data_IF_440031533351
#
_entry.id   IF_440031533351
#
_cell.length_a   1.000
_cell.length_b   1.000
_cell.length_c   1.000
_cell.angle_alpha   90.00
_cell.angle_beta   90.00
_cell.angle_gamma   90.00
#
_symmetry.space_group_name_H-M   'P 1'
#
loop_
_entity.id
_entity.type
_entity.pdbx_description
1 polymer ?
#
# COMPACT_ATOMS: atom_id res chain seq x y z
N UNK A 1 1.95 -12.76 -9.21
CA UNK A 1 2.96 -11.98 -9.25
C UNK A 1 3.82 -12.87 -10.25
N UNK A 2 4.51 -13.60 -9.57
CA UNK A 2 5.42 -15.09 -10.83
C UNK A 2 5.10 -14.96 -11.28
N UNK A 3 3.71 -15.69 -12.41
CA UNK A 3 3.31 -15.92 -13.73
C UNK A 3 3.41 -14.77 -14.29
N UNK A 4 2.86 -13.56 -14.24
CA UNK A 4 3.30 -12.11 -14.71
C UNK A 4 4.74 -12.23 -15.17
N UNK A 5 5.74 -12.05 -14.26
CA UNK A 5 7.31 -11.99 -14.68
C UNK A 5 7.55 -12.95 -15.21
N UNK A 6 7.58 -14.16 -15.10
CA UNK A 6 7.60 -15.67 -15.78
C UNK A 6 7.08 -14.99 -17.00
N UNK A 7 6.16 -14.90 -17.69
CA UNK A 7 5.30 -14.85 -19.28
C UNK A 7 5.69 -13.53 -19.50
N UNK A 8 5.84 -12.16 -18.94
CA UNK A 8 6.68 -11.08 -19.61
C UNK A 8 8.14 -10.78 -19.64
N UNK A 9 8.93 -11.21 -18.75
CA UNK A 9 9.99 -10.72 -18.40
C UNK A 9 10.76 -12.13 -18.33
N UNK A 10 10.28 -13.45 -18.58
CA UNK A 10 11.30 -14.80 -18.47
C UNK A 10 12.00 -14.85 -17.09
N UNK A 11 11.65 -14.32 -15.90
CA UNK A 11 12.25 -14.41 -14.95
C UNK A 11 11.59 -14.77 -13.49
N UNK A 12 11.80 -14.99 -12.43
CA UNK A 12 11.27 -15.45 -11.39
C UNK A 12 11.33 -14.05 -10.77
N UNK A 13 10.51 -13.81 -9.52
CA UNK A 13 10.57 -12.59 -8.20
C UNK A 13 11.97 -12.66 -7.77
N UNK A 14 12.31 -13.26 -7.73
CA UNK A 14 14.28 -13.25 -6.82
C UNK A 14 15.06 -12.21 -8.00
N UNK A 15 15.62 -13.11 -8.99
CA UNK A 15 15.78 -12.69 -9.86
C UNK A 15 15.58 -10.64 -10.57
N UNK A 16 14.26 -10.69 -10.41
CA UNK A 16 13.84 -9.03 -10.26
C UNK A 16 13.79 -8.30 -9.92
N UNK A 17 13.68 -8.74 -8.38
CA UNK A 17 14.47 -7.91 -7.40
C UNK A 17 15.59 -7.64 -6.88
N UNK A 18 16.54 -8.65 -7.65
CA UNK A 18 18.34 -8.61 -7.43
C UNK A 18 18.05 -7.05 -8.55
N UNK A 19 17.38 -7.64 -10.13
CA UNK A 19 17.82 -6.78 -10.69
C UNK A 19 17.38 -5.83 -10.43
N UNK A 20 16.42 -5.18 -10.40
CA UNK A 20 15.42 -4.02 -8.98
C UNK A 20 16.76 -2.97 -8.80
N UNK A 21 17.23 -3.98 -7.87
CA UNK A 21 18.58 -3.41 -6.34
C UNK A 21 19.98 -3.20 -6.94
N UNK A 22 20.43 -3.84 -7.94
CA UNK A 22 21.24 -3.32 -9.29
C UNK A 22 21.36 -2.39 -9.45
N UNK A 23 20.14 -1.93 -10.44
CA UNK A 23 19.73 -0.68 -11.12
C UNK A 23 20.01 0.14 -10.04
N UNK A 24 19.03 -0.01 -9.29
CA UNK A 24 18.93 1.02 -8.11
C UNK A 24 20.25 1.52 -7.10
N UNK A 25 21.45 0.90 -6.97
CA UNK A 25 22.37 1.20 -6.60
C UNK A 25 23.53 1.60 -7.81
N UNK A 26 23.00 1.65 -9.04
CA UNK A 26 24.32 1.86 -10.22
C UNK A 26 25.07 0.70 -10.17
N UNK A 27 25.27 -0.40 -10.05
CA UNK A 27 25.35 -1.60 -10.59
C UNK A 27 25.19 -1.96 -11.92
N UNK A 28 24.08 -1.68 -12.52
CA UNK A 28 23.69 -1.96 -13.74
C UNK A 28 23.04 -0.59 -14.11
N UNK A 29 22.97 -0.53 -15.62
CA UNK A 29 22.46 0.81 -16.41
C UNK A 29 20.95 0.89 -16.70
N UNK A 30 20.82 2.04 -17.11
CA UNK A 30 19.68 2.06 -17.86
C UNK A 30 19.14 0.97 -19.44
N UNK A 31 20.35 0.78 -19.90
CA UNK A 31 19.80 -0.01 -20.98
C UNK A 31 19.79 -1.35 -20.82
N UNK A 32 20.15 -2.08 -19.63
CA UNK A 32 20.06 -3.07 -18.69
C UNK A 32 18.41 -3.33 -18.56
N UNK A 33 17.53 -2.14 -18.35
CA UNK A 33 16.06 -2.40 -17.89
C UNK A 33 15.01 -1.98 -19.42
N UNK A 34 16.00 -1.24 -20.07
CA UNK A 34 15.19 -1.73 -21.89
C UNK A 34 14.63 -2.62 -22.18
N UNK A 35 14.58 -3.96 -21.74
CA UNK A 35 14.45 -4.82 -22.75
C UNK A 35 13.27 -6.18 -21.94
N UNK A 36 13.49 -5.12 -20.33
CA UNK A 36 12.38 -6.16 -19.54
C UNK A 36 11.60 -5.00 -18.85
N UNK A 37 10.08 -5.72 -18.65
CA UNK A 37 8.95 -4.55 -18.35
C UNK A 37 8.97 -4.61 -16.69
N UNK A 38 8.74 -3.41 -16.62
CA UNK A 38 8.57 -2.70 -14.88
C UNK A 38 7.15 -3.09 -14.15
N UNK A 39 7.09 -3.94 -13.51
CA UNK A 39 6.57 -4.40 -12.64
C UNK A 39 5.53 -3.75 -11.91
N UNK A 40 4.56 -3.05 -11.61
CA UNK A 40 4.23 -1.73 -10.58
C UNK A 40 2.60 -3.16 -9.88
N UNK A 41 2.47 -2.87 -8.73
CA UNK A 41 1.56 -3.28 -7.68
C UNK A 41 0.43 -1.68 -8.07
N UNK A 42 -0.79 -1.89 -8.29
CA UNK A 42 -1.79 -0.78 -7.93
C UNK A 42 -1.62 0.30 -7.18
N UNK A 43 -1.07 1.58 -7.09
CA UNK A 43 -0.97 2.41 -6.07
C UNK A 43 -1.77 2.73 -5.00
N UNK A 44 -3.20 2.86 -5.38
CA UNK A 44 -4.19 2.93 -4.44
C UNK A 44 -4.84 1.60 -3.55
N UNK A 45 -4.30 0.59 -4.59
CA UNK A 45 -4.72 -0.96 -3.35
C UNK A 45 -3.72 -0.89 -2.24
N UNK A 46 -2.15 -0.68 -2.77
CA UNK A 46 -0.96 -0.82 -2.02
C UNK A 46 -1.59 0.22 -0.55
N UNK A 47 -1.88 1.49 -1.24
CA UNK A 47 -2.41 2.38 0.30
C UNK A 47 -3.13 1.72 1.06
N UNK A 48 -4.83 1.51 0.51
CA UNK A 48 -5.77 0.28 1.24
C UNK A 48 -5.22 -0.19 1.93
N UNK A 49 -4.45 -1.53 1.23
CA UNK A 49 -3.78 -2.54 2.60
C UNK A 49 -3.44 -2.02 3.58
N UNK A 50 -2.07 -1.56 3.20
CA UNK A 50 -1.47 -0.58 4.12
C UNK A 50 -1.95 0.32 5.02
N UNK A 51 -3.03 0.78 4.63
CA UNK A 51 -3.83 1.74 5.27
C UNK A 51 -4.64 0.68 6.74
N UNK A 52 -5.30 -0.88 6.05
CA UNK A 52 -6.01 -1.22 6.76
C UNK A 52 -4.95 -2.42 7.99
N UNK A 53 -3.47 -2.65 7.48
CA UNK A 53 -2.74 -2.94 7.95
C UNK A 53 -2.16 -2.12 9.34
N UNK A 54 -2.11 -0.95 9.43
CA UNK A 54 -2.05 0.01 10.23
C UNK A 54 -3.27 0.22 11.35
N UNK A 55 -4.32 0.03 10.75
CA UNK A 55 -5.68 0.01 11.52
C UNK A 55 -5.36 -0.83 12.44
N UNK A 56 -4.90 -2.19 12.27
CA UNK A 56 -4.43 -3.12 13.45
C UNK A 56 -3.49 -3.05 14.12
N UNK A 57 -2.67 -2.18 14.10
CA UNK A 57 -1.65 -1.86 14.83
C UNK A 57 -2.03 -0.57 15.71
N UNK A 58 -2.64 0.24 15.72
CA UNK A 58 -3.00 1.66 16.01
C UNK A 58 -4.92 1.38 15.80
N UNK A 59 -5.14 2.24 17.34
CA UNK A 59 -6.87 2.72 16.65
C UNK A 59 -6.94 4.07 16.79
N UNK A 60 -6.06 4.98 16.95
CA UNK A 60 -5.47 6.07 16.57
C UNK A 60 -5.95 6.97 15.31
N UNK A 61 -7.00 7.55 15.21
CA UNK A 61 -7.00 7.96 13.43
C UNK A 61 -5.92 9.12 13.33
N UNK A 62 -5.50 9.67 13.95
CA UNK A 62 -4.58 11.22 14.00
C UNK A 62 -3.21 10.33 13.26
N UNK A 63 -2.54 9.28 14.29
CA UNK A 63 -1.58 8.56 13.87
C UNK A 63 -1.52 7.71 12.74
N UNK A 64 -3.00 6.73 12.63
CA UNK A 64 -3.03 6.09 11.40
C UNK A 64 -2.94 6.61 10.14
N UNK A 65 -3.66 8.01 10.28
CA UNK A 65 -3.69 8.87 8.92
C UNK A 65 -2.08 9.56 8.65
N UNK A 66 -1.76 10.27 9.63
CA UNK A 66 -0.40 10.30 9.86
C UNK A 66 1.04 9.53 8.80
N UNK A 67 0.71 8.42 9.74
CA UNK A 67 1.86 7.29 8.83
C UNK A 67 1.50 6.88 7.86
N UNK A 68 -0.20 6.99 7.27
CA UNK A 68 -0.51 6.93 5.63
C UNK A 68 0.18 8.02 4.96
N UNK A 69 -0.01 9.38 5.00
CA UNK A 69 0.79 10.35 4.17
C UNK A 69 2.11 9.94 3.84
N UNK A 70 2.95 9.39 5.31
CA UNK A 70 4.06 9.40 5.52
C UNK A 70 4.54 8.28 3.71
N UNK A 71 4.20 7.27 4.61
CA UNK A 71 3.66 5.86 3.57
C UNK A 71 3.36 6.19 1.99
N UNK A 72 2.47 6.69 1.64
CA UNK A 72 2.36 7.73 0.41
C UNK A 72 3.27 8.34 -0.25
N UNK A 73 4.27 9.42 0.58
CA UNK A 73 5.32 9.19 0.53
C UNK A 73 6.24 8.95 -0.09
N UNK A 74 6.45 7.51 1.08
CA UNK A 74 7.17 6.60 0.51
C UNK A 74 7.15 5.47 -0.34
N UNK A 75 6.25 6.04 -0.90
CA UNK A 75 5.86 4.99 -2.13
C UNK A 75 5.60 6.02 -3.31
N UNK A 76 6.22 7.11 -3.16
CA UNK A 76 6.44 8.03 -4.54
C UNK A 76 7.95 8.23 -4.51
N UNK A 77 9.01 7.78 -3.41
CA UNK A 77 10.34 8.11 -3.38
C UNK A 77 11.26 7.53 -4.82
N UNK A 78 11.67 7.87 -5.23
CA UNK A 78 12.52 7.78 -6.80
C UNK A 78 13.92 7.33 -6.89
N UNK A 79 14.21 7.11 -5.75
CA UNK A 79 15.81 7.45 -5.22
C UNK A 79 15.91 6.49 -3.66
N UNK A 80 17.05 5.73 -3.98
CA UNK A 80 17.37 4.87 -2.27
C UNK A 80 17.69 5.50 -1.56
N UNK A 81 18.11 7.19 -2.22
CA UNK A 81 18.43 8.13 -0.85
C UNK A 81 17.22 8.83 -0.44
N UNK A 82 16.24 9.41 -1.07
CA UNK A 82 14.99 9.26 -0.80
C UNK A 82 14.23 9.24 0.25
N UNK A 83 14.09 7.44 -0.30
CA UNK A 83 13.73 6.19 1.00
C UNK A 83 14.35 6.03 2.05
N UNK A 84 15.44 6.40 1.84
CA UNK A 84 16.12 6.09 3.49
C UNK A 84 15.93 7.31 3.90
N UNK A 85 15.84 8.62 3.39
CA UNK A 85 15.50 9.78 4.44
C UNK A 85 14.27 9.88 5.03
N UNK A 86 13.09 9.58 4.04
CA UNK A 86 11.53 9.00 4.75
C UNK A 86 11.78 8.13 5.46
N UNK A 87 12.22 6.55 4.96
CA UNK A 87 12.34 5.81 6.58
C UNK A 87 12.98 5.74 7.30
N UNK A 88 14.32 6.23 7.22
CA UNK A 88 15.04 6.68 8.97
C UNK A 88 13.86 7.73 9.59
N UNK A 89 13.26 8.54 8.84
CA UNK A 89 12.91 9.65 10.13
C UNK A 89 11.12 8.38 10.31
N UNK A 90 10.49 7.38 10.04
CA UNK A 90 9.52 7.25 10.31
C UNK A 90 10.59 5.82 11.28
N UNK A 91 11.44 5.49 11.16
CA UNK A 91 11.42 4.68 12.27
C UNK A 91 11.85 5.29 13.24
N UNK A 92 12.44 6.58 13.41
CA UNK A 92 12.93 7.24 14.39
C UNK A 92 11.03 7.62 14.87
N UNK A 93 10.79 8.20 14.77
CA UNK A 93 8.94 8.50 15.47
C UNK A 93 8.29 7.58 15.70
N UNK A 94 8.32 6.03 14.91
CA UNK A 94 7.63 4.98 15.59
C UNK A 94 8.10 4.20 16.62
N UNK A 95 9.92 3.80 16.23
CA UNK A 95 10.23 2.94 17.34
C UNK A 95 10.98 3.55 18.63
N UNK A 96 10.96 4.83 19.02
CA UNK A 96 11.57 5.95 19.82
C UNK A 96 10.72 5.72 21.21
N UNK A 97 10.32 5.54 22.55
CA UNK A 97 9.56 5.76 23.30
C UNK A 97 9.30 7.39 23.87
N UNK A 98 10.24 7.61 23.82
CA UNK A 98 10.58 9.21 24.51
C UNK A 98 10.78 10.27 23.51
N UNK A 99 9.94 11.48 23.62
CA UNK A 99 10.04 12.91 22.84
C UNK A 99 11.76 13.27 23.01
N UNK A 100 12.55 12.75 22.41
CA UNK A 100 13.98 13.20 21.97
C UNK A 100 14.11 14.15 21.14
N UNK A 101 15.22 15.28 21.12
CA UNK A 101 15.46 15.74 19.73
C UNK A 101 15.83 15.17 18.58
N UNK A 102 15.98 14.26 18.07
CA UNK A 102 15.87 13.11 16.83
C UNK A 102 14.76 12.86 16.57
N UNK A 103 13.61 12.61 17.88
CA UNK A 103 12.41 12.57 16.97
C UNK A 103 11.49 13.11 16.57
N UNK A 104 11.57 14.88 17.20
CA UNK A 104 11.31 16.09 16.79
C UNK A 104 11.67 16.31 15.44
N UNK A 105 13.14 16.24 15.23
CA UNK A 105 13.66 16.52 13.90
C UNK A 105 13.44 15.40 13.02
N UNK A 106 13.04 14.21 13.19
CA UNK A 106 12.00 13.12 12.17
C UNK A 106 10.90 13.70 12.23
N UNK A 107 10.49 13.99 13.07
CA UNK A 107 8.63 14.54 12.70
C UNK A 107 8.87 15.69 11.79
N UNK A 108 9.82 16.61 11.67
CA UNK A 108 9.81 17.83 11.15
C UNK A 108 10.38 17.51 9.55
N UNK A 109 11.11 16.60 9.51
CA UNK A 109 11.46 15.87 8.21
C UNK A 109 9.85 15.78 7.71
N UNK A 110 9.47 14.66 8.55
CA UNK A 110 8.22 13.92 7.73
C UNK A 110 7.02 15.03 7.64
N UNK A 111 6.56 15.70 8.47
CA UNK A 111 5.97 17.17 8.15
C UNK A 111 6.35 17.60 7.03
N UNK A 112 7.39 18.17 6.67
CA UNK A 112 7.78 18.75 5.25
C UNK A 112 7.74 18.15 3.89
N UNK A 113 7.84 16.66 4.19
CA UNK A 113 7.50 16.14 2.91
C UNK A 113 6.11 15.46 2.78
N UNK A 114 5.85 15.36 4.02
CA UNK A 114 3.78 15.53 3.83
C UNK A 114 3.35 17.19 3.19
N UNK A 115 3.93 17.70 3.40
CA UNK A 115 3.57 19.42 2.94
C UNK A 115 3.88 19.20 1.73
N UNK A 116 5.06 18.99 1.21
CA UNK A 116 5.14 19.05 -0.51
C UNK A 116 3.85 18.94 -1.60
N UNK A 117 3.33 19.70 -2.48
CA UNK A 117 2.70 19.39 -3.47
C UNK A 117 2.84 18.17 -4.19
N UNK A 118 2.28 17.45 -4.13
CA UNK A 118 2.45 16.06 -5.36
C UNK A 118 0.97 17.03 -6.64
N UNK A 119 1.74 17.08 -7.40
CA UNK A 119 0.65 17.51 -8.17
C UNK A 119 0.46 16.32 -9.45
N UNK A 120 -0.74 15.54 -8.74
CA UNK A 120 -1.27 14.64 -9.37
C UNK A 120 -3.32 14.55 -9.37
N UNK A 121 -3.77 14.66 -10.63
CA UNK A 121 -4.95 14.53 -10.33
C UNK A 121 -5.32 13.72 -10.03
N UNK A 122 -6.37 12.27 -9.12
CA UNK A 122 -6.35 10.93 -9.47
C UNK A 122 -7.64 11.18 -8.96
N UNK A 123 -8.71 11.10 -9.49
CA UNK A 123 -10.07 10.79 -9.94
C UNK A 123 -10.59 9.75 -9.05
N UNK A 124 -10.44 9.20 -8.24
CA UNK A 124 -10.67 8.03 -7.00
C UNK A 124 -12.42 7.89 -6.94
N UNK A 125 -13.34 7.33 -7.35
CA UNK A 125 -14.28 6.57 -6.97
C UNK A 125 -13.90 5.49 -5.99
N UNK A 126 -13.86 5.13 -4.80
CA UNK A 126 -13.96 3.96 -4.10
C UNK A 126 -15.00 3.11 -3.67
N UNK A 127 -15.03 1.98 -5.16
CA UNK A 127 -16.59 0.85 -4.77
C UNK A 127 -15.60 0.05 -3.54
N UNK A 128 -17.01 -0.44 -2.76
CA UNK A 128 -16.04 -1.24 -2.00
C UNK A 128 -16.18 -2.76 -2.49
N UNK A 129 -14.90 -3.06 -3.44
CA UNK A 129 -14.96 -4.19 -3.82
C UNK A 129 -13.81 -5.57 -2.56
N UNK A 130 -14.35 -6.35 -2.62
CA UNK A 130 -14.13 -7.31 -1.34
C UNK A 130 -12.26 -7.70 -1.78
N UNK A 131 -11.61 -7.32 -1.29
CA UNK A 131 -9.95 -7.81 -1.87
C UNK A 131 -9.96 -9.08 -1.20
N UNK A 132 -10.00 -10.08 -1.94
CA UNK A 132 -9.49 -11.50 -1.47
C UNK A 132 -8.05 -11.17 -0.62
N UNK A 133 -8.13 -12.16 0.71
CA UNK A 133 -6.83 -11.98 1.74
C UNK A 133 -6.00 -12.58 0.88
N UNK A 134 -5.23 -11.76 1.15
CA UNK A 134 -3.69 -12.41 0.69
C UNK A 134 -2.88 -13.49 1.75
N UNK A 135 -3.26 -14.65 1.54
CA UNK A 135 -2.97 -15.50 2.91
C UNK A 135 -1.37 -15.64 2.24
N UNK A 136 -0.48 -15.56 2.68
CA UNK A 136 0.38 -15.88 2.63
C UNK A 136 1.09 -16.54 3.54
N UNK A 137 0.37 -17.80 3.55
CA UNK A 137 0.88 -18.93 4.79
C UNK A 137 2.06 -19.68 4.00
N UNK A 138 3.21 -19.00 4.25
CA UNK A 138 4.49 -19.86 4.23
C UNK A 138 5.79 -18.83 5.12
N UNK A 139 5.39 -19.12 6.49
CA UNK A 139 6.95 -18.16 7.42
C UNK A 139 7.65 -19.13 7.71
N UNK A 140 7.83 -20.40 7.18
CA UNK A 140 9.00 -21.15 8.22
C UNK A 140 10.38 -21.70 7.47
N UNK A 141 10.82 -20.60 6.36
CA UNK A 141 11.90 -20.68 5.88
C UNK A 141 12.48 -19.83 4.66
N UNK A 142 13.03 -18.96 5.88
CA UNK A 142 13.77 -17.51 5.87
C UNK A 142 14.25 -17.48 4.49
N UNK A 143 15.27 -18.85 3.92
CA UNK A 143 16.18 -18.95 2.77
C UNK A 143 15.08 -18.95 1.28
N UNK A 144 14.04 -19.46 1.50
CA UNK A 144 13.50 -19.82 0.50
C UNK A 144 12.16 -18.83 0.17
N UNK A 145 11.71 -18.39 1.40
CA UNK A 145 10.50 -17.23 1.34
C UNK A 145 11.41 -15.53 0.47
N UNK A 146 10.26 -14.63 -0.52
CA UNK A 146 10.45 -13.63 -0.71
C UNK A 146 11.08 -13.03 0.24
N UNK A 147 11.04 -12.81 1.46
CA UNK A 147 11.59 -12.02 2.05
C UNK A 147 12.56 -12.20 2.24
N UNK A 148 12.89 -13.59 2.98
CA UNK A 148 14.78 -13.66 2.95
C UNK A 148 15.77 -13.63 2.12
N UNK A 149 15.06 -13.86 0.64
CA UNK A 149 15.59 -13.72 -0.85
C UNK A 149 15.32 -12.33 -0.96
N UNK A 150 15.32 -11.48 -0.29
CA UNK A 150 15.35 -9.91 -1.12
C UNK A 150 16.40 -9.53 -1.00
N UNK A 151 16.77 -8.60 -1.78
CA UNK A 151 18.24 -7.95 -1.03
C UNK A 151 17.65 -5.85 -0.26
N UNK A 152 16.31 -6.04 -0.77
CA UNK A 152 15.82 -4.87 -0.08
C UNK A 152 15.63 -5.16 1.56
N UNK A 153 15.26 -6.61 2.20
CA UNK A 153 15.11 -6.36 3.38
C UNK A 153 16.37 -6.15 4.31
N UNK A 154 18.17 -6.25 3.80
CA UNK A 154 19.16 -5.66 3.95
C UNK A 154 19.32 -4.57 4.35
N UNK A 155 18.95 -3.73 3.30
CA UNK A 155 19.08 -2.43 3.25
C UNK A 155 17.93 -1.58 4.11
N UNK A 156 16.85 -2.35 4.08
CA UNK A 156 16.05 -1.57 5.42
C UNK A 156 16.46 -1.37 6.48
N UNK A 157 16.97 -3.22 6.83
CA UNK A 157 17.53 -3.29 8.01
C UNK A 157 18.82 -2.28 8.79
N UNK A 158 19.30 -1.91 7.61
CA UNK A 158 20.69 -0.99 7.99
C UNK A 158 20.03 0.26 8.49
N UNK A 159 19.07 0.89 7.42
CA UNK A 159 18.58 1.88 7.95
C UNK A 159 17.72 1.98 9.16
N UNK A 160 17.55 0.93 9.98
CA UNK A 160 16.24 1.07 10.80
C UNK A 160 17.83 0.70 12.38
N UNK A 161 18.99 -0.47 11.78
CA UNK A 161 19.23 -0.16 13.00
C UNK A 161 20.39 1.16 13.15
N UNK A 162 20.58 1.86 12.08
CA UNK A 162 21.21 3.42 12.35
C UNK A 162 20.73 4.51 12.80
N UNK A 163 19.10 4.16 12.38
CA UNK A 163 17.89 4.56 13.05
C UNK A 163 17.81 4.87 14.69
N UNK A 164 18.21 3.70 15.49
CA UNK A 164 18.20 3.07 16.51
C UNK A 164 19.39 2.89 17.38
N UNK A 165 20.49 3.38 16.52
CA UNK A 165 21.85 3.43 17.30
C UNK A 165 21.87 5.46 17.59
N UNK A 166 21.12 5.86 16.42
CA UNK A 166 21.42 7.68 16.60
C UNK A 166 20.59 8.11 17.89
N UNK A 167 19.32 7.36 18.35
CA UNK A 167 18.49 7.60 18.97
C UNK A 167 18.89 6.65 20.74
N UNK A 168 19.68 6.08 20.52
CA UNK A 168 20.14 5.51 21.69
C UNK A 168 21.40 6.13 22.37
N UNK A 169 22.21 6.93 21.71
CA UNK A 169 23.16 7.96 21.62
C UNK A 169 22.86 9.07 21.96
N UNK A 170 21.50 9.25 21.74
CA UNK A 170 20.83 10.58 22.63
C UNK A 170 20.68 10.38 24.22
N UNK A 171 21.31 11.03 24.96
CA UNK A 171 20.91 10.84 26.58
C UNK A 171 19.62 11.64 27.04
N UNK A 172 18.95 10.63 27.19
CA UNK A 172 17.50 10.80 27.20
C UNK A 172 16.95 11.83 28.33
N UNK A 173 17.16 12.90 28.38
CA UNK A 173 16.86 13.63 29.05
C UNK A 173 15.59 14.18 29.47
N UNK A 174 14.93 13.80 28.21
CA UNK A 174 13.39 14.09 27.77
C UNK A 174 12.17 13.26 28.65
N UNK A 175 11.55 13.68 29.94
CA UNK A 175 10.61 12.89 30.68
C UNK A 175 9.38 12.38 29.63
N UNK A 176 8.92 13.13 28.54
CA UNK A 176 8.01 13.52 27.87
C UNK A 176 7.87 11.83 27.05
N UNK A 177 6.49 11.44 26.95
CA UNK A 177 6.36 10.23 25.81
C UNK A 177 5.94 10.28 24.89
N UNK A 178 6.59 9.86 23.47
CA UNK A 178 6.49 9.79 22.12
C UNK A 178 4.69 10.19 22.05
N UNK A 179 3.73 10.45 21.60
CA UNK A 179 2.81 10.34 21.40
C UNK A 179 2.45 9.45 19.79
N UNK A 180 3.91 9.26 19.04
CA UNK A 180 3.96 8.42 17.71
C UNK A 180 4.30 7.11 17.99
N UNK A 181 4.56 6.65 19.18
CA UNK A 181 5.53 5.20 19.71
C UNK A 181 4.75 4.01 19.09
N UNK A 182 5.12 3.64 17.96
CA UNK A 182 3.83 2.24 17.32
C UNK A 182 4.75 1.40 16.52
N UNK A 183 5.77 0.82 17.33
CA UNK A 183 7.02 0.19 16.77
C UNK A 183 6.22 -1.21 15.76
N UNK A 184 4.90 -1.46 16.17
CA UNK A 184 4.54 -2.37 15.35
C UNK A 184 4.14 -2.57 14.11
N UNK A 185 3.80 -0.89 13.70
CA UNK A 185 3.91 -0.33 12.20
C UNK A 185 4.98 -1.08 11.52
N UNK A 186 6.55 -0.73 12.24
CA UNK A 186 7.54 -0.95 11.37
C UNK A 186 7.99 -2.46 11.20
N UNK A 187 7.86 -3.02 12.18
CA UNK A 187 7.41 -4.68 12.25
C UNK A 187 6.65 -5.19 10.44
N UNK A 188 5.41 -5.18 10.87
CA UNK A 188 4.10 -5.10 9.89
C UNK A 188 4.70 -4.46 8.32
N UNK A 189 5.74 -3.41 8.00
CA UNK A 189 6.66 -3.39 6.96
C UNK A 189 7.33 -4.43 6.79
N UNK A 190 8.42 -4.76 7.42
CA UNK A 190 9.03 -5.69 7.33
C UNK A 190 8.71 -6.76 7.09
N UNK A 191 7.65 -7.50 7.48
CA UNK A 191 7.27 -8.50 7.51
C UNK A 191 6.10 -9.24 6.12
N UNK A 192 5.42 -7.78 5.19
CA UNK A 192 4.70 -7.87 4.28
C UNK A 192 5.23 -7.12 2.88
N UNK A 193 6.13 -5.64 3.34
CA UNK A 193 5.78 -4.95 2.23
C UNK A 193 7.14 -4.49 1.61
N UNK A 194 8.51 -4.39 2.70
CA UNK A 194 9.67 -3.91 2.42
C UNK A 194 10.20 -4.88 1.41
N UNK A 195 10.13 -6.25 1.45
CA UNK A 195 10.58 -7.53 0.48
C UNK A 195 10.42 -6.98 -1.01
N UNK A 196 9.47 -6.48 -1.17
CA UNK A 196 8.67 -6.36 -2.48
C UNK A 196 9.04 -4.62 -2.94
N UNK A 197 9.67 -3.74 -1.86
CA UNK A 197 9.54 -2.35 -2.57
C UNK A 197 10.02 -1.99 -3.73
N UNK A 198 10.26 -2.46 -4.92
CA UNK A 198 10.17 -1.78 -6.03
C UNK A 198 9.07 -2.21 -6.89
N UNK A 199 8.66 -3.04 -6.52
CA UNK A 199 7.18 -3.12 -7.10
C UNK A 199 6.06 -1.95 -6.72
N UNK A 200 5.97 -1.70 -5.82
CA UNK A 200 4.61 -0.77 -5.03
C UNK A 200 5.82 1.06 -4.62
N UNK A 201 6.73 0.98 -5.05
CA UNK A 201 7.63 2.26 -4.42
C UNK A 201 7.58 3.04 -6.27
N UNK A 202 7.87 4.33 -5.90
CA UNK A 202 8.49 4.76 -7.43
C UNK A 202 9.59 4.69 -7.91
N UNK A 203 10.87 3.65 -7.46
CA UNK A 203 12.19 3.58 -7.47
C UNK A 203 12.71 3.21 -8.80
N UNK A 204 11.54 2.38 -9.55
CA UNK A 204 11.78 2.31 -11.18
C UNK A 204 11.01 3.09 -12.02
N UNK A 205 10.24 3.53 -11.54
CA UNK A 205 10.03 4.89 -12.38
C UNK A 205 10.65 5.87 -13.16
N UNK A 206 11.77 6.28 -12.58
CA UNK A 206 12.46 7.38 -12.54
C UNK A 206 13.33 7.22 -14.01
N UNK A 207 13.89 5.83 -13.68
CA UNK A 207 14.49 5.23 -14.73
C UNK A 207 13.53 4.60 -16.04
N UNK A 208 12.69 5.27 -16.35
CA UNK A 208 12.06 5.05 -17.37
C UNK A 208 11.23 5.88 -17.89
N UNK A 209 11.28 7.27 -17.26
CA UNK A 209 11.39 8.62 -17.66
C UNK A 209 12.66 8.84 -18.50
N UNK A 210 13.61 8.66 -18.18
CA UNK A 210 15.27 8.90 -18.91
C UNK A 210 15.06 7.81 -20.28
N UNK A 211 14.43 6.76 -20.54
CA UNK A 211 14.72 6.29 -21.27
C UNK A 211 13.74 6.38 -22.96
N UNK A 212 12.60 7.45 -22.42
CA UNK A 212 11.56 7.69 -23.38
C UNK A 212 11.48 8.86 -24.18
N UNK A 213 12.28 9.96 -23.88
CA UNK A 213 12.55 10.98 -23.95
C UNK A 213 14.11 11.55 -24.69
N UNK A 214 13.91 12.01 -25.89
CA UNK A 214 15.81 12.95 -26.55
C UNK A 214 16.02 13.94 -25.26
N UNK A 215 17.10 13.91 -25.04
CA UNK A 215 17.26 14.75 -23.86
C UNK A 215 16.99 16.01 -23.93
N UNK A 216 16.14 16.53 -24.65
CA UNK A 216 15.95 17.80 -24.96
C UNK A 216 14.57 18.77 -24.13
N UNK A 217 14.09 18.05 -23.09
CA UNK A 217 12.84 18.64 -23.17
C UNK A 217 12.54 18.14 -21.10
N UNK A 218 13.71 18.61 -20.95
CA UNK A 218 13.67 17.81 -19.48
C UNK A 218 13.41 18.56 -18.44
N UNK A 219 13.12 19.89 -18.76
CA UNK A 219 13.16 21.15 -17.95
C UNK A 219 11.45 21.48 -16.99
N UNK A 220 10.75 20.80 -17.53
CA UNK A 220 9.05 20.90 -17.29
C UNK A 220 7.74 20.15 -16.79
N UNK A 221 8.75 18.94 -16.92
CA UNK A 221 7.46 17.62 -16.75
C UNK A 221 7.45 17.45 -15.45
N UNK A 222 6.08 17.20 -14.70
CA UNK A 222 5.81 17.12 -13.43
C UNK A 222 6.60 14.93 -13.31
N UNK A 223 7.07 14.99 -12.40
CA UNK A 223 7.69 13.85 -12.26
C UNK A 223 5.79 12.88 -11.95
N UNK A 224 5.93 11.82 -13.17
CA UNK A 224 4.88 10.88 -13.23
C UNK A 224 4.60 10.64 -11.72
N UNK A 225 3.22 10.92 -11.17
CA UNK A 225 2.95 9.96 -9.79
C UNK A 225 2.51 8.30 -10.40
N UNK A 226 2.87 8.00 -9.25
CA UNK A 226 2.17 6.37 -9.68
C UNK A 226 0.92 6.08 -10.45
N UNK A 227 0.43 5.56 -11.60
CA UNK A 227 -0.98 5.30 -11.91
C UNK A 227 -1.85 4.67 -11.15
N UNK A 228 -2.94 5.07 -10.93
CA UNK A 228 -3.93 4.10 -10.48
C UNK A 228 -4.74 3.51 -11.42
N UNK A 229 -4.84 2.27 -11.15
CA UNK A 229 -5.48 1.18 -12.49
C UNK A 229 -6.98 1.78 -12.51
N UNK A 230 -7.23 2.85 -11.86
CA UNK A 230 -8.80 3.26 -11.59
C UNK A 230 -9.23 3.05 -13.20
N UNK A 231 -8.90 3.24 -14.63
CA UNK A 231 -9.16 2.97 -15.91
C UNK A 231 -9.84 1.77 -16.18
N UNK A 232 -8.23 0.85 -15.66
CA UNK A 232 -8.69 -0.62 -15.99
C UNK A 232 -9.94 -1.35 -15.10
N UNK A 233 -9.80 -0.49 -13.86
CA UNK A 233 -10.43 -1.50 -13.11
C UNK A 233 -11.57 -0.97 -13.44
N UNK A 234 -12.65 0.50 -13.60
CA UNK A 234 -13.54 1.12 -14.56
C UNK A 234 -14.13 0.34 -15.72
N UNK A 235 -12.91 0.18 -16.86
CA UNK A 235 -12.97 -1.10 -17.42
C UNK A 235 -13.73 -2.61 -17.57
N UNK A 236 -12.82 -3.46 -16.29
CA UNK A 236 -13.30 -4.07 -15.67
C UNK A 236 -14.68 -4.19 -14.96
N UNK A 237 -15.06 -3.02 -14.51
CA UNK A 237 -16.55 -2.90 -13.90
C UNK A 237 -17.83 -2.81 -14.53
N UNK A 238 -17.28 -2.43 -16.36
CA UNK A 238 -18.20 -2.06 -17.10
C UNK A 238 -18.06 -4.03 -17.31
N UNK A 239 -16.95 -4.36 -17.64
CA UNK A 239 -17.25 -5.76 -18.24
C UNK A 239 -17.90 -6.41 -17.41
N UNK A 240 -17.46 -6.56 -16.16
CA UNK A 240 -18.10 -7.49 -15.06
C UNK A 240 -19.45 -7.43 -15.30
N UNK A 241 -19.94 -6.22 -15.03
CA UNK A 241 -21.49 -6.17 -14.35
C UNK A 241 -22.51 -5.47 -15.43
N UNK A 242 -22.20 -4.80 -16.61
CA UNK A 242 -22.83 -4.45 -17.67
C UNK A 242 -22.47 -5.48 -18.85
N UNK A 243 -21.53 -6.39 -19.67
CA UNK A 243 -21.03 -6.80 -20.43
C UNK A 243 -21.16 -8.54 -20.01
N UNK A 244 -21.46 -8.74 -18.48
CA UNK A 244 -21.13 -10.07 -17.97
C UNK A 244 -22.04 -10.38 -17.51
N UNK A 245 -23.17 -9.06 -16.83
CA UNK A 245 -23.86 -8.90 -16.13
C UNK A 245 -23.58 -10.26 -14.88
N UNK A 246 -22.81 -9.72 -14.10
CA UNK A 246 -22.21 -10.34 -12.91
C UNK A 246 -21.64 -11.87 -12.77
N UNK A 247 -21.83 -12.09 -14.16
CA UNK A 247 -21.02 -13.59 -14.25
C UNK A 247 -19.49 -13.71 -14.19
N UNK A 248 -19.36 -14.46 -13.09
CA UNK A 248 -17.51 -14.56 -12.51
C UNK A 248 -16.90 -15.47 -13.27
N UNK A 249 -17.28 -16.85 -13.65
CA UNK A 249 -16.49 -18.06 -14.28
C UNK A 249 -17.13 -18.72 -15.43
N UNK A 250 -16.57 -17.99 -16.50
CA UNK A 250 -16.60 -18.42 -17.97
C UNK A 250 -15.84 -18.80 -18.50
N UNK A 251 -16.10 -20.11 -19.56
CA UNK A 251 -15.03 -20.45 -20.39
C UNK A 251 -14.96 -19.83 -21.45
N UNK A 252 -13.44 -19.53 -21.78
CA UNK A 252 -12.86 -18.66 -22.90
C UNK A 252 -13.92 -17.93 -23.89
N UNK A 253 -14.05 -19.15 -24.15
CA UNK A 253 -14.77 -18.87 -25.60
C UNK A 253 -16.42 -18.45 -25.57
N UNK A 254 -16.56 -18.42 -24.24
CA UNK A 254 -18.35 -17.53 -23.99
C UNK A 254 -17.99 -16.21 -23.56
N UNK A 255 -17.01 -16.30 -22.90
CA UNK A 255 -16.60 -14.69 -22.63
C UNK A 255 -15.79 -14.01 -24.10
N UNK A 256 -15.28 -14.21 -25.06
CA UNK A 256 -15.13 -13.75 -26.52
C UNK A 256 -15.93 -13.45 -27.05
N UNK A 257 -17.47 -14.51 -27.01
CA UNK A 257 -18.59 -14.33 -27.67
C UNK A 257 -19.68 -13.06 -27.19
N UNK A 258 -19.45 -13.28 -25.89
CA UNK A 258 -20.26 -12.10 -25.47
C UNK A 258 -19.54 -10.60 -25.30
N UNK A 259 -17.88 -10.26 -25.25
CA UNK A 259 -17.34 -9.05 -25.58
C UNK A 259 -17.68 -8.89 -27.08
N UNK A 260 -17.62 -9.60 -28.25
CA UNK A 260 -17.94 -9.56 -29.29
C UNK A 260 -19.20 -8.93 -29.85
N UNK A 261 -20.65 -9.33 -29.38
CA UNK A 261 -21.81 -9.00 -29.31
C UNK A 261 -21.98 -7.89 -28.69
N UNK A 262 -21.14 -7.56 -27.38
CA UNK A 262 -21.27 -5.91 -27.09
C UNK A 262 -20.17 -5.32 -27.76
N UNK A 263 -19.75 -5.44 -28.91
CA UNK A 263 -18.87 -4.52 -29.18
C UNK A 263 -19.51 -4.08 -30.51
N UNK A 264 -20.16 -5.63 -31.40
CA UNK A 264 -20.90 -5.24 -32.12
C UNK A 264 -22.27 -4.29 -32.02
N UNK A 265 -22.89 -4.88 -30.73
CA UNK A 265 -24.16 -3.84 -30.29
C UNK A 265 -23.54 -2.26 -30.38
N UNK A 266 -22.48 -1.91 -29.42
CA UNK A 266 -22.15 -0.48 -29.66
C UNK A 266 -21.68 0.14 -31.29
N UNK A 267 -21.29 -0.29 -31.74
CA UNK A 267 -20.64 -0.26 -33.06
C UNK A 267 -22.23 0.42 -33.76
N UNK A 268 -23.11 -0.61 -34.12
CA UNK A 268 -24.56 -0.55 -34.74
C UNK A 268 -24.97 0.91 -33.96
N UNK A 269 -24.95 0.69 -32.89
CA UNK A 269 -25.54 2.13 -32.12
C UNK A 269 -25.18 3.56 -32.51
N UNK A 270 -23.18 3.58 -32.67
CA UNK A 270 -23.04 4.44 -33.09
C UNK A 270 -22.96 5.19 -34.49
N UNK A 271 -23.46 3.96 -35.38
CA UNK A 271 -23.35 4.21 -36.53
C UNK A 271 -25.16 4.84 -36.90
N UNK A 272 -25.91 4.83 -35.91
CA UNK A 272 -27.23 4.74 -36.14
C UNK A 272 -27.47 6.54 -35.39
N UNK A 273 -26.57 6.65 -33.81
CA UNK A 273 -26.57 7.84 -33.46
C UNK A 273 -25.95 9.16 -34.80
N UNK A 274 -25.04 8.54 -35.73
CA UNK A 274 -24.26 9.32 -36.39
C UNK A 274 -24.45 9.26 -37.90
N UNK A 275 -25.98 8.67 -38.24
CA UNK A 275 -26.29 8.52 -39.60
C UNK A 275 -25.33 8.40 -40.74
N UNK A 276 -24.24 7.07 -40.15
CA UNK A 276 -22.95 6.50 -40.60
C UNK A 276 -23.16 5.55 -41.81
N UNK A 277 -22.65 4.97 -42.59
CA UNK A 277 -22.93 3.91 -43.89
C UNK A 277 -23.12 2.67 -42.65
N UNK A 278 -23.85 1.62 -43.00
CA UNK A 278 -23.84 0.08 -42.40
C UNK A 278 -22.73 -0.43 -42.85
N UNK A 279 -22.62 -0.61 -44.30
CA UNK A 279 -21.54 -0.90 -45.14
C UNK A 279 -19.82 -1.11 -44.13
N UNK A 280 -19.93 0.10 -43.02
CA UNK A 280 -18.80 0.32 -41.94
C UNK A 280 -18.26 -1.07 -41.71
N UNK A 281 -19.67 -2.18 -40.96
CA UNK A 281 -19.70 -3.18 -40.51
C UNK A 281 -19.61 -3.97 -40.95
N UNK A 282 -19.30 -3.96 -42.49
CA UNK A 282 -19.00 -5.19 -43.70
C UNK A 282 -17.78 -5.16 -43.94
N UNK A 283 -16.68 -4.34 -44.15
CA UNK A 283 -15.62 -4.29 -45.03
C UNK A 283 -14.70 -4.78 -44.00
N UNK A 284 -14.17 -6.20 -43.94
CA UNK A 284 -13.16 -6.15 -43.40
C UNK A 284 -11.66 -5.25 -43.33
N UNK A 285 -11.03 -4.46 -42.61
CA UNK A 285 -9.90 -3.99 -42.79
C UNK A 285 -8.76 -5.17 -42.87
N UNK A 286 -7.86 -4.78 -43.52
CA UNK A 286 -6.57 -5.42 -43.56
C UNK A 286 -5.91 -5.05 -42.18
N UNK A 287 -5.43 -7.25 -41.84
CA UNK A 287 -4.76 -6.19 -40.40
C UNK A 287 -3.96 -4.96 -40.29
N UNK A 288 -4.47 -4.29 -39.23
CA UNK A 288 -3.05 -3.18 -38.69
C UNK A 288 -1.69 -3.84 -37.87
N UNK A 289 -1.04 -3.56 -38.15
CA UNK A 289 -0.07 -3.97 -37.04
C UNK A 289 -0.81 -3.30 -35.91
N UNK A 290 -0.74 -4.15 -34.24
CA UNK A 290 -1.73 -3.25 -33.71
C UNK A 290 -0.01 -3.45 -32.41
N UNK A 291 1.51 -3.72 -32.83
CA UNK A 291 2.32 -3.89 -31.61
C UNK A 291 2.17 -2.11 -30.90
N UNK A 292 1.48 -0.94 -31.67
CA UNK A 292 2.03 -0.09 -31.22
C UNK A 292 0.73 1.02 -30.78
N UNK A 293 -0.61 0.26 -31.18
CA UNK A 293 -1.88 0.98 -30.61
C UNK A 293 -2.02 0.88 -29.38
N UNK A 294 -1.89 2.46 -29.26
CA UNK A 294 -2.26 3.04 -27.29
C UNK A 294 -4.06 2.86 -27.71
N UNK A 295 -4.89 2.23 -26.94
CA UNK A 295 -6.34 2.04 -26.67
C UNK A 295 -6.32 4.36 -26.08
N UNK A 296 -7.05 5.09 -26.94
CA UNK A 296 -7.13 6.23 -26.51
C UNK A 296 -8.75 6.56 -26.22
N UNK A 297 -8.53 6.47 -24.75
CA UNK A 297 -10.28 6.51 -24.50
C UNK A 297 -10.67 8.00 -24.56
N UNK A 298 -11.85 8.83 -25.37
CA UNK A 298 -12.35 10.12 -25.90
C UNK A 298 -12.59 10.48 -24.08
N UNK A 299 -11.41 11.48 -23.45
CA UNK A 299 -11.75 11.88 -22.26
C UNK A 299 -13.30 12.47 -22.51
N UNK A 300 -13.98 11.89 -21.79
CA UNK A 300 -15.36 12.75 -21.45
C UNK A 300 -15.96 13.82 -20.99
N UNK A 301 -16.06 14.80 -22.17
CA UNK A 301 -16.55 16.40 -21.71
C UNK A 301 -16.43 16.74 -20.56
N UNK A 302 -15.85 17.08 -20.04
CA UNK A 302 -15.84 17.81 -18.74
C UNK A 302 -16.96 18.81 -18.51
N UNK A 303 -18.02 17.90 -17.78
CA UNK A 303 -18.95 18.56 -16.83
C UNK A 303 -18.03 19.29 -16.13
N UNK A 304 -17.87 20.31 -15.37
CA UNK A 304 -17.14 20.84 -14.47
C UNK A 304 -17.69 20.31 -13.02
N UNK A 305 -17.34 19.02 -12.63
CA UNK A 305 -17.33 18.33 -11.39
C UNK A 305 -15.79 19.30 -10.94
N UNK A 306 -15.45 19.85 -10.57
CA UNK A 306 -14.21 20.44 -9.32
C UNK A 306 -14.16 18.38 -9.01
N UNK A 307 -12.40 18.50 -9.70
CA UNK A 307 -11.81 16.81 -9.54
C UNK A 307 -11.76 16.87 -8.23
N UNK A 308 -11.89 15.64 -7.61
CA UNK A 308 -11.69 15.49 -6.49
C UNK A 308 -10.25 15.48 -5.74
N UNK A 309 -9.00 15.67 -5.61
CA UNK A 309 -7.88 15.62 -5.21
C UNK A 309 -7.84 14.02 -4.70
N UNK A 310 -6.94 13.19 -5.22
CA UNK A 310 -6.61 12.12 -3.90
C UNK A 310 -6.27 12.60 -2.30
N UNK A 311 -7.22 12.25 -1.35
CA UNK A 311 -6.77 12.27 0.15
C UNK A 311 -5.58 12.17 0.21
N UNK A 312 -4.96 11.25 -0.13
CA UNK A 312 -3.31 10.90 0.64
C UNK A 312 -2.24 11.38 -0.90
N UNK A 313 -2.63 11.81 -1.63
CA UNK A 313 -1.11 12.07 -2.84
C UNK A 313 -1.63 13.60 -3.02
N UNK A 314 -2.19 14.35 -2.29
CA UNK A 314 -2.42 15.68 -2.11
C UNK A 314 -1.47 16.24 -0.96
N UNK A 315 -1.31 17.32 -0.84
CA UNK A 315 -1.04 17.59 0.36
C UNK A 315 -2.23 18.05 1.50
N UNK A 316 -2.28 17.53 2.74
CA UNK A 316 -3.81 17.72 3.50
C UNK A 316 -3.43 19.13 3.85
N UNK A 317 -4.43 19.87 4.28
CA UNK A 317 -4.45 21.26 4.94
C UNK A 317 -4.40 21.23 6.28
N UNK A 318 -4.27 20.51 6.86
CA UNK A 318 -3.45 20.47 8.54
C UNK A 318 -3.17 18.63 8.72
N UNK A 319 -1.94 18.82 9.19
CA UNK A 319 -1.14 17.75 9.44
C UNK A 319 -1.61 16.74 10.19
N UNK A 320 -2.22 15.37 9.99
CA UNK A 320 -2.75 14.72 11.18
C UNK A 320 -1.59 14.36 12.25
N UNK A 321 -1.97 14.30 13.62
CA UNK A 321 -1.07 13.85 14.83
C UNK A 321 -2.30 12.74 15.52
N UNK A 322 -1.62 12.30 16.07
CA UNK A 322 -2.19 12.16 17.32
C UNK A 322 -2.85 12.35 18.35
N UNK A 323 -4.24 11.55 18.56
CA UNK A 323 -5.36 12.54 19.28
C UNK A 323 -4.69 12.13 20.94
N UNK A 324 -4.50 12.73 21.52
CA UNK A 324 -4.30 12.44 22.85
C UNK A 324 -5.18 11.52 23.80
N UNK A 325 -5.36 10.44 23.58
CA UNK A 325 -5.93 9.62 24.55
C UNK A 325 -5.37 9.51 26.08
N UNK A 326 -6.04 11.19 26.69
CA UNK A 326 -5.83 10.53 27.99
C UNK A 326 -6.80 9.28 28.49
N UNK A 327 -6.15 8.37 28.40
CA UNK A 327 -6.57 7.31 29.38
C UNK A 327 -6.34 7.57 31.09
N UNK A 328 -6.69 8.36 31.38
CA UNK A 328 -7.26 8.28 32.66
C UNK A 328 -7.24 6.82 33.21
N UNK A 329 -6.34 6.56 34.50
CA UNK A 329 -6.78 5.15 35.25
C UNK A 329 -8.31 5.30 35.71
N UNK A 330 -8.77 3.94 35.10
CA UNK A 330 -9.67 4.27 35.23
C UNK A 330 -9.79 2.31 35.45
N UNK A 331 -8.53 1.82 35.68
CA UNK A 331 -8.53 0.43 36.39
C UNK A 331 -8.34 0.63 38.04
N UNK A 332 -9.36 1.22 38.78
CA UNK A 332 -9.27 1.28 39.92
C UNK A 332 -10.22 1.45 40.29
N UNK A 333 -12.04 1.00 40.22
CA UNK A 333 -13.01 1.54 41.01
C UNK A 333 -13.90 0.18 41.07
N UNK A 334 -14.03 -0.81 40.75
CA UNK A 334 -14.74 -2.07 40.06
C UNK A 334 -14.12 -3.35 41.08
N UNK A 335 -12.78 -3.06 41.94
CA UNK A 335 -12.57 -4.16 42.62
C UNK A 335 -13.30 -4.15 44.41
N UNK A 336 -13.84 -3.00 44.62
CA UNK A 336 -14.68 -2.63 45.79
C UNK A 336 -16.44 -2.55 45.86
N UNK A 337 -16.54 -3.74 44.79
CA UNK A 337 -18.06 -4.08 44.85
C UNK A 337 -18.66 -5.65 44.48
N UNK A 338 -17.58 -6.21 44.37
CA UNK A 338 -17.75 -7.54 45.40
C UNK A 338 -17.97 -8.20 46.14
N UNK A 339 -18.12 -7.22 47.40
CA UNK A 339 -17.88 -7.89 48.82
C UNK A 339 -19.30 -7.04 49.94
N UNK A 340 -20.18 -7.04 49.13
CA UNK A 340 -21.43 -6.72 49.88
C UNK A 340 -22.57 -6.85 49.44
N UNK A 341 -22.63 -8.41 49.25
CA UNK A 341 -23.83 -8.93 49.16
C UNK A 341 -23.84 -10.64 49.13
N UNK A 342 -23.55 -10.83 50.49
CA UNK A 342 -24.16 -12.23 50.62
C UNK A 342 -23.64 -12.83 52.10
N UNK A 343 -24.60 -12.18 52.68
CA UNK A 343 -24.96 -12.68 54.25
C UNK A 343 -26.56 -12.85 55.06
N UNK A 344 -26.66 -14.29 54.28
CA UNK A 344 -27.73 -14.48 54.91
C UNK A 344 -28.40 -15.88 54.15
N UNK A 345 -27.60 -17.11 55.21
CA UNK A 345 -29.16 -18.15 54.99
C UNK A 345 -28.13 -19.26 55.50
N UNK A 346 -28.66 -19.43 56.74
CA UNK A 346 -29.00 -20.56 57.82
C UNK A 346 -27.97 -21.60 58.03
N UNK A 347 -27.65 -21.47 59.41
CA UNK A 347 -27.30 -22.91 59.95
C UNK A 347 -28.13 -24.13 59.71
N UNK A 348 -27.52 -25.32 59.97
CA UNK A 348 -28.26 -26.19 60.35
C UNK A 348 -27.37 -27.68 59.72
N UNK A 349 -26.57 -28.36 61.08
CA UNK A 349 -26.46 -29.78 60.80
C UNK A 349 -24.62 -30.05 61.00
N UNK A 350 -24.32 -31.03 62.31
CA UNK A 350 -23.41 -31.33 63.09
C UNK A 350 -22.04 -32.18 62.39
N UNK A 351 -21.21 -32.31 63.17
CA UNK A 351 -20.03 -33.13 62.52
C UNK A 351 -20.08 -34.44 62.86
N UNK A 352 -19.75 -35.49 62.37
CA UNK A 352 -18.92 -36.75 62.18
C UNK A 352 -17.68 -36.50 61.87
N UNK A 353 -16.47 -37.23 63.27
CA UNK A 353 -15.96 -38.24 63.37
C UNK A 353 -14.77 -38.48 62.24
N UNK A 354 -13.55 -37.80 62.46
CA UNK A 354 -12.20 -39.29 61.97
C UNK A 354 -11.59 -39.57 63.26
N UNK A 355 -11.44 -40.59 63.46
CA UNK A 355 -10.94 -41.52 64.19
C UNK A 355 -9.34 -41.21 64.25
N UNK A 356 -8.42 -41.01 65.59
CA UNK A 356 -7.52 -41.57 65.94
C UNK A 356 -7.13 -43.05 65.25
N UNK A 357 -5.39 -42.90 65.05
CA UNK A 357 -4.32 -43.56 65.23
C UNK A 357 -3.52 -43.26 65.35
N UNK A 358 -2.64 -42.69 66.34
CA UNK A 358 -1.71 -43.66 67.39
C UNK A 358 -0.83 -43.71 66.27
N UNK A 359 0.68 -42.60 66.79
CA UNK A 359 1.66 -43.35 67.74
C UNK A 359 2.78 -42.88 67.94
N UNK A 360 3.45 -43.12 69.22
CA UNK A 360 4.54 -42.46 70.25
C UNK A 360 4.02 -41.22 71.09
#
# INVERSE_FOLDING_TARGET
MQSVLLGFNREDITAYLERAFDISTGKKTQDDMKPYTVLHICSAHILKAVRQAISKQTDDQGLRDFVTFAFARLQNACSLAETRHIFSALCSVLTTPKSSENVKASLQILESVIAKPQEGKLDETMETGDMEKWDCEDINNAATTIVGSSPFIPYFRQIFEEAKEHSASETSFSMDNNPYFCPGIIDMLFDHYLAIFPMWSGLLLRHLECASHDQKDIKTKSHKTRDTNCHVENWFGIVKHTIMKSKKKLRPGTFIRKMHCSLQTRYTEHIVQHNLSEDLLLKPRPPMDISHSQETWMKRRKTQVSGKKSRYFSAPNNIPGPQKTQRTQKCRKDLRKSQATDSNLDHHFLPAEILSVEDE
#
